data_IF_728011362900
#
_entry.id   IF_728011362900
#
_cell.length_a   1.000
_cell.length_b   1.000
_cell.length_c   1.000
_cell.angle_alpha   90.00
_cell.angle_beta   90.00
_cell.angle_gamma   90.00
#
_symmetry.space_group_name_H-M   'P 1'
#
loop_
_entity.id
_entity.type
_entity.pdbx_description
1 polymer ?
#
# COMPACT_ATOMS: atom_id res chain seq x y z
N UNK A 1 4.51 -11.62 -25.06
CA UNK A 1 3.55 -11.06 -24.28
C UNK A 1 3.75 -9.73 -24.79
N UNK A 2 2.35 -8.90 -25.65
CA UNK A 2 2.26 -8.00 -26.26
C UNK A 2 2.12 -6.67 -25.01
N UNK A 3 1.90 -5.36 -25.64
CA UNK A 3 1.43 -4.28 -24.86
C UNK A 3 0.11 -4.13 -24.45
N UNK A 4 -0.55 -4.63 -25.36
CA UNK A 4 -2.39 -4.56 -24.21
C UNK A 4 -1.88 -5.94 -23.27
N UNK A 5 -1.46 -7.08 -23.01
CA UNK A 5 -1.67 -7.65 -22.24
C UNK A 5 -0.61 -7.27 -20.53
N UNK A 6 -0.15 -6.22 -21.12
CA UNK A 6 0.70 -5.44 -19.85
C UNK A 6 -0.08 -4.15 -19.24
N UNK A 7 -0.99 -3.60 -20.38
CA UNK A 7 -1.96 -2.37 -19.55
C UNK A 7 -2.92 -3.14 -19.48
N UNK A 8 -3.89 -4.17 -19.57
CA UNK A 8 -4.51 -5.12 -18.68
C UNK A 8 -4.56 -5.66 -17.39
N UNK A 9 -2.81 -5.95 -17.33
CA UNK A 9 -2.56 -6.47 -16.22
C UNK A 9 -1.65 -5.44 -15.23
N UNK A 10 -1.56 -4.49 -15.27
CA UNK A 10 -0.30 -3.68 -14.80
C UNK A 10 -1.56 -1.88 -14.83
N UNK A 11 -2.05 -1.68 -16.13
CA UNK A 11 -2.20 -0.30 -15.92
C UNK A 11 -4.08 -0.22 -16.18
N UNK A 12 -4.55 -1.79 -15.50
CA UNK A 12 -5.87 -1.62 -16.04
C UNK A 12 -7.23 -0.95 -15.16
N UNK A 13 -6.29 0.02 -14.61
CA UNK A 13 -7.43 1.25 -14.03
C UNK A 13 -8.03 0.47 -12.37
N UNK A 14 -7.30 -0.57 -11.99
CA UNK A 14 -7.91 -0.85 -10.56
C UNK A 14 -6.95 -0.53 -9.74
N UNK A 15 -7.72 -0.19 -8.94
CA UNK A 15 -6.70 0.54 -7.51
C UNK A 15 -7.14 -0.43 -6.47
N UNK A 16 -6.32 -0.37 -5.23
CA UNK A 16 -5.91 -1.52 -4.10
C UNK A 16 -5.71 -0.63 -2.83
N UNK A 17 -6.60 -0.71 -2.00
CA UNK A 17 -6.61 0.21 -0.54
C UNK A 17 -6.60 -0.99 0.65
N UNK A 18 -5.35 -1.08 1.16
CA UNK A 18 -5.23 -1.86 2.21
C UNK A 18 -6.67 -1.14 3.55
N UNK A 19 -7.39 -1.56 4.13
CA UNK A 19 -8.36 -1.65 5.39
C UNK A 19 -7.98 -1.84 6.52
N UNK A 20 -7.12 -0.78 7.38
CA UNK A 20 -6.48 -0.50 8.67
C UNK A 20 -7.12 -1.59 9.70
N UNK A 21 -6.56 -1.84 10.65
CA UNK A 21 -6.89 -2.69 11.60
C UNK A 21 -7.56 -3.95 11.32
N UNK A 22 -7.63 -4.19 9.73
CA UNK A 22 -8.55 -5.57 9.28
C UNK A 22 -7.82 -6.98 9.39
N UNK A 23 -6.61 -6.86 9.70
CA UNK A 23 -5.84 -8.05 10.05
C UNK A 23 -5.14 -8.25 8.22
N UNK A 24 -5.14 -7.67 7.48
CA UNK A 24 -4.52 -7.95 5.91
C UNK A 24 -5.44 -7.84 5.34
N UNK A 25 -6.87 -7.13 5.26
CA UNK A 25 -7.81 -7.17 4.37
C UNK A 25 -7.56 -5.85 3.04
N UNK A 26 -7.97 -6.34 1.95
CA UNK A 26 -7.62 -5.55 0.90
C UNK A 26 -8.92 -4.86 0.03
N UNK A 27 -9.22 -3.53 0.32
CA UNK A 27 -10.20 -3.81 -0.96
C UNK A 27 -9.78 -3.38 -2.39
N UNK A 28 -10.81 -3.64 -3.64
CA UNK A 28 -9.87 -3.63 -4.45
C UNK A 28 -11.38 -2.52 -5.66
N UNK A 29 -10.79 -1.75 -5.80
CA UNK A 29 -11.68 -1.26 -6.60
C UNK A 29 -11.88 -1.27 -8.33
N UNK A 30 -12.59 -1.85 -9.22
CA UNK A 30 -12.75 -1.92 -10.31
C UNK A 30 -13.16 -0.63 -11.59
N UNK A 31 -12.41 -0.47 -12.55
CA UNK A 31 -12.51 0.54 -13.14
C UNK A 31 -14.07 0.72 -13.60
N UNK A 32 -15.10 -0.04 -13.51
CA UNK A 32 -15.99 0.28 -13.40
C UNK A 32 -17.00 0.45 -12.27
N UNK A 33 -15.93 0.82 -11.78
CA UNK A 33 -16.62 1.01 -9.79
C UNK A 33 -17.00 0.16 -9.35
N UNK A 34 -16.89 -1.34 -9.34
CA UNK A 34 -17.19 -2.48 -8.68
C UNK A 34 -16.33 -2.48 -7.56
N UNK A 35 -16.87 -2.70 -6.26
CA UNK A 35 -16.04 -2.82 -4.86
C UNK A 35 -15.70 -4.51 -4.47
N UNK A 36 -14.85 -4.79 -3.99
CA UNK A 36 -14.71 -6.23 -3.32
C UNK A 36 -13.75 -6.06 -2.19
N UNK A 37 -13.86 -6.49 -1.21
CA UNK A 37 -13.66 -6.99 0.02
C UNK A 37 -12.87 -8.75 -0.44
N UNK A 38 -11.15 -8.50 -0.04
CA UNK A 38 -10.95 -10.00 0.06
C UNK A 38 -9.78 -9.69 1.38
N UNK A 39 -10.10 -11.22 2.00
CA UNK A 39 -9.38 -10.97 3.32
C UNK A 39 -8.43 -12.79 3.12
N UNK A 40 -7.58 -11.91 3.61
CA UNK A 40 -6.51 -13.05 3.77
C UNK A 40 -7.04 -14.37 4.91
N UNK A 41 -6.15 -15.96 4.04
CA UNK A 41 -6.53 -16.90 4.64
C UNK A 41 -6.02 -16.93 6.46
N UNK A 42 -5.14 -15.97 6.23
CA UNK A 42 -4.60 -15.84 7.87
C UNK A 42 -4.06 -14.24 8.01
N UNK A 43 -4.36 -14.11 9.39
CA UNK A 43 -4.23 -12.65 9.50
C UNK A 43 -2.93 -12.09 9.22
N UNK A 44 -2.01 -11.25 8.76
CA UNK A 44 -1.13 -10.54 8.46
C UNK A 44 -0.97 -9.42 9.90
N UNK A 45 0.47 -9.86 9.85
CA UNK A 45 1.26 -8.44 10.54
C UNK A 45 0.85 -6.86 10.26
N UNK A 46 0.31 -6.34 11.24
CA UNK A 46 0.68 -4.59 10.80
C UNK A 46 2.15 -4.35 11.05
N UNK A 47 2.88 -3.57 10.09
CA UNK A 47 4.07 -2.93 10.30
C UNK A 47 3.56 -1.59 9.92
N UNK A 48 4.08 -0.91 10.92
CA UNK A 48 3.60 0.75 11.49
C UNK A 48 5.11 1.31 11.49
N UNK A 49 5.90 2.17 10.89
CA UNK A 49 6.71 3.15 10.49
C UNK A 49 7.11 3.12 12.35
N UNK A 50 8.44 3.01 12.41
CA UNK A 50 8.82 4.11 14.00
C UNK A 50 8.35 5.47 13.74
N UNK A 51 8.16 5.39 15.26
CA UNK A 51 7.66 7.02 15.58
C UNK A 51 9.39 7.70 14.96
N UNK A 52 9.42 8.69 14.60
CA UNK A 52 10.27 9.79 13.83
C UNK A 52 11.22 9.58 15.22
N UNK A 53 12.36 9.22 15.15
CA UNK A 53 13.13 9.36 15.98
C UNK A 53 14.18 10.58 15.65
N UNK A 54 13.19 12.09 16.84
CA UNK A 54 14.42 13.03 16.20
C UNK A 54 15.78 12.93 16.62
N UNK A 55 16.53 12.65 14.99
CA UNK A 55 17.89 12.88 15.61
C UNK A 55 18.37 14.42 15.22
N UNK A 56 18.29 15.37 16.48
CA UNK A 56 19.24 16.55 16.68
C UNK A 56 20.39 16.32 15.45
N UNK A 57 20.09 17.20 14.23
CA UNK A 57 21.40 17.36 13.57
C UNK A 57 22.26 18.30 14.15
N UNK A 58 23.36 17.69 14.51
CA UNK A 58 24.43 18.38 15.67
C UNK A 58 25.54 18.75 13.90
N UNK A 59 25.01 20.19 13.64
CA UNK A 59 25.50 20.86 12.27
C UNK A 59 25.52 22.39 13.20
N UNK A 60 26.94 22.91 13.30
CA UNK A 60 27.27 23.91 14.19
C UNK A 60 28.03 24.09 15.34
N UNK A 61 29.44 23.90 15.15
CA UNK A 61 30.07 24.79 16.22
C UNK A 61 31.40 25.17 15.25
N UNK A 62 31.61 26.34 14.97
CA UNK A 62 32.34 27.41 14.09
C UNK A 62 33.72 27.08 14.98
N UNK A 63 34.79 26.31 13.88
CA UNK A 63 36.21 26.55 14.44
C UNK A 63 36.53 27.40 13.49
#
# INVERSE_FOLDING_TARGET
>A
LCVGHHTIKHHGGWRVTPIPDSGGALEWASPGGRRFIVRPERKVPVFRPAPDHYHPTESTAPF
#
